data_IF_525219494766
#
_entry.id   IF_525219494766
#
_cell.length_a   1.000
_cell.length_b   1.000
_cell.length_c   1.000
_cell.angle_alpha   90.00
_cell.angle_beta   90.00
_cell.angle_gamma   90.00
#
_symmetry.space_group_name_H-M   'P 1'
#
loop_
_entity.id
_entity.type
_entity.pdbx_description
1 polymer ?
#
# COMPACT_ATOMS: atom_id res chain seq x y z
N UNK A 1 -20.34 -8.15 23.41
CA UNK A 1 -20.10 -7.49 24.29
C UNK A 1 -18.63 -8.52 24.87
N UNK A 2 -17.51 -7.21 25.31
CA UNK A 2 -16.49 -8.15 25.36
C UNK A 2 -16.22 -8.79 26.18
N UNK A 3 -17.11 -8.58 27.30
CA UNK A 3 -16.75 -9.32 28.74
C UNK A 3 -17.47 -11.27 28.52
N UNK A 4 -18.25 -11.30 27.72
CA UNK A 4 -18.61 -12.61 27.25
C UNK A 4 -17.80 -13.39 26.39
N UNK A 5 -16.99 -12.92 25.68
CA UNK A 5 -15.84 -13.07 24.73
C UNK A 5 -14.61 -13.71 25.75
N UNK A 6 -14.01 -12.52 26.34
CA UNK A 6 -12.84 -12.67 27.25
C UNK A 6 -13.25 -14.33 28.39
N UNK A 7 -14.46 -14.95 28.46
CA UNK A 7 -15.15 -15.80 28.98
C UNK A 7 -15.00 -17.03 28.44
N UNK A 8 -14.89 -16.83 26.58
CA UNK A 8 -14.87 -17.86 25.98
C UNK A 8 -13.75 -17.84 25.76
N UNK A 9 -12.91 -17.22 25.65
CA UNK A 9 -10.92 -17.43 25.05
C UNK A 9 -9.71 -17.92 26.16
N UNK A 10 -10.89 -17.87 27.65
CA UNK A 10 -9.55 -18.43 28.81
C UNK A 10 -9.67 -19.99 28.40
N UNK A 11 -10.11 -20.40 27.61
CA UNK A 11 -10.10 -21.90 27.16
C UNK A 11 -8.47 -22.50 26.41
N UNK A 12 -7.73 -22.70 27.39
CA UNK A 12 -6.41 -22.56 26.54
C UNK A 12 -6.13 -23.79 25.31
N UNK A 13 -6.27 -23.48 24.42
CA UNK A 13 -6.44 -24.49 23.55
C UNK A 13 -4.48 -24.75 23.55
N UNK A 14 -3.70 -25.56 23.79
CA UNK A 14 -2.41 -25.62 23.46
C UNK A 14 -2.01 -26.42 21.81
N UNK A 15 -2.05 -25.37 20.87
CA UNK A 15 -1.75 -26.38 19.57
C UNK A 15 -0.75 -24.84 18.98
N UNK A 16 0.23 -25.27 17.95
CA UNK A 16 0.79 -24.62 17.37
C UNK A 16 -0.33 -23.93 16.33
N UNK A 17 -0.12 -22.72 15.78
CA UNK A 17 -1.05 -22.04 14.84
C UNK A 17 -0.85 -22.96 13.87
N UNK A 18 0.27 -23.20 13.28
CA UNK A 18 0.51 -24.27 11.84
C UNK A 18 -0.61 -25.15 11.59
N UNK A 19 -1.47 -25.92 13.35
CA UNK A 19 -2.03 -27.33 13.45
C UNK A 19 -3.45 -26.60 13.53
N UNK A 20 -3.58 -25.12 13.28
CA UNK A 20 -5.05 -24.85 13.69
C UNK A 20 -5.95 -24.40 12.47
N UNK A 21 -5.19 -23.97 11.14
CA UNK A 21 -5.60 -23.58 10.28
C UNK A 21 -4.49 -24.01 9.05
N UNK A 22 -5.47 -25.03 8.21
CA UNK A 22 -4.45 -25.34 6.85
C UNK A 22 -4.58 -24.05 5.70
N UNK A 23 -3.69 -23.45 5.54
CA UNK A 23 -3.70 -22.90 3.68
C UNK A 23 -3.08 -21.47 4.39
N UNK A 24 -3.06 -20.76 5.82
CA UNK A 24 -2.45 -19.77 5.55
C UNK A 24 -1.13 -19.44 6.47
N UNK A 25 -0.30 -20.16 5.54
CA UNK A 25 1.56 -19.69 6.33
C UNK A 25 1.87 -18.53 6.29
N UNK A 26 2.09 -17.49 7.42
CA UNK A 26 2.29 -16.78 7.66
C UNK A 26 4.14 -16.53 7.00
N UNK A 27 4.22 -15.40 6.57
CA UNK A 27 5.76 -15.57 5.50
C UNK A 27 6.03 -13.99 5.75
N UNK A 28 6.90 -13.11 6.48
CA UNK A 28 7.94 -12.32 6.43
C UNK A 28 7.21 -11.24 5.80
N UNK A 29 7.97 -12.01 4.35
CA UNK A 29 7.61 -11.31 3.21
C UNK A 29 6.19 -11.14 2.51
N UNK A 30 5.66 -11.88 2.63
CA UNK A 30 4.12 -11.78 2.96
C UNK A 30 2.95 -10.71 3.69
N UNK A 31 3.88 -10.53 4.90
CA UNK A 31 3.19 -9.54 5.99
C UNK A 31 3.81 -8.39 4.89
N UNK A 32 4.93 -8.09 4.83
CA UNK A 32 5.61 -6.48 4.65
C UNK A 32 4.74 -6.30 3.42
N UNK A 33 4.74 -7.34 2.05
CA UNK A 33 3.83 -6.62 1.02
C UNK A 33 2.47 -6.35 1.24
N UNK A 34 1.85 -7.28 2.19
CA UNK A 34 0.37 -6.69 2.67
C UNK A 34 -0.02 -5.24 3.13
N UNK A 35 1.40 -5.23 4.59
CA UNK A 35 0.99 -3.45 5.08
C UNK A 35 1.48 -2.63 3.86
N UNK A 36 2.66 -2.95 2.53
CA UNK A 36 2.87 -1.94 2.01
C UNK A 36 2.24 -1.76 1.47
N UNK A 37 1.37 -2.54 0.62
CA UNK A 37 -0.01 -2.38 -0.25
C UNK A 37 -1.14 -2.01 0.14
N UNK A 38 -1.33 -2.16 1.51
CA UNK A 38 -2.39 -1.28 2.69
C UNK A 38 -2.57 0.09 2.61
N UNK A 39 -1.13 0.45 3.14
CA UNK A 39 -0.16 1.95 3.37
C UNK A 39 -0.44 2.89 2.04
N UNK A 40 -0.07 2.13 0.81
CA UNK A 40 -0.36 2.65 -0.49
C UNK A 40 -1.63 3.07 -0.94
N UNK A 41 -2.55 1.83 -0.85
CA UNK A 41 -3.97 1.98 -1.63
C UNK A 41 -5.17 3.07 -0.46
N UNK A 42 -4.66 3.11 0.79
CA UNK A 42 -5.46 4.02 1.84
C UNK A 42 -4.82 4.74 2.24
N UNK A 43 -3.81 5.52 1.48
CA UNK A 43 -2.61 6.83 1.80
C UNK A 43 -1.81 7.23 3.21
N UNK A 44 -2.02 6.11 4.00
CA UNK A 44 -1.79 5.54 5.12
C UNK A 44 0.00 6.65 5.18
N UNK A 45 -0.07 7.57 6.51
CA UNK A 45 1.26 7.57 6.74
C UNK A 45 2.10 6.64 6.97
N UNK A 46 3.50 6.46 6.48
CA UNK A 46 3.97 5.28 7.23
C UNK A 46 4.13 4.77 8.04
N UNK A 47 4.35 5.90 9.46
CA UNK A 47 4.42 5.87 10.82
C UNK A 47 3.20 4.87 11.62
N UNK A 48 2.23 4.39 10.21
CA UNK A 48 0.60 3.73 10.94
C UNK A 48 1.47 2.47 11.36
N UNK A 49 2.64 1.75 10.56
CA UNK A 49 2.75 0.42 10.87
C UNK A 49 3.68 0.52 12.27
N UNK A 50 3.78 1.46 12.66
CA UNK A 50 4.78 1.33 13.77
C UNK A 50 3.09 2.59 14.85
N UNK A 51 2.39 2.24 14.96
CA UNK A 51 1.61 2.14 15.67
C UNK A 51 1.79 1.23 16.90
N UNK A 52 1.62 1.28 18.56
CA UNK A 52 1.69 0.17 19.49
C UNK A 52 0.32 -0.74 19.54
N UNK A 53 -1.07 0.00 19.33
CA UNK A 53 -2.10 -0.80 19.58
C UNK A 53 -2.25 -1.81 18.41
N UNK A 54 -2.13 -1.09 17.03
CA UNK A 54 -1.99 -2.47 15.60
C UNK A 54 -0.75 -3.25 15.95
N UNK A 55 0.32 -2.95 16.47
CA UNK A 55 1.47 -3.64 16.91
C UNK A 55 0.79 -5.41 17.62
N UNK A 56 0.40 -4.86 18.78
CA UNK A 56 -0.50 -5.58 20.34
C UNK A 56 -1.34 -6.61 19.22
N UNK A 57 -2.39 -5.98 18.70
CA UNK A 57 -3.22 -6.70 17.84
C UNK A 57 -2.03 -8.06 16.91
N UNK A 58 -0.98 -7.16 16.02
CA UNK A 58 -0.83 -7.95 15.43
C UNK A 58 0.14 -9.35 15.94
N UNK A 59 0.41 -9.02 17.26
CA UNK A 59 1.15 -9.77 18.03
C UNK A 59 0.23 -10.59 18.75
N UNK A 60 -0.65 -10.29 19.13
CA UNK A 60 -2.03 -11.49 19.71
C UNK A 60 -2.29 -12.09 18.67
N UNK A 61 -2.67 -12.12 17.31
CA UNK A 61 -2.69 -12.90 16.27
C UNK A 61 -1.79 -13.87 16.03
N UNK A 62 -0.44 -13.52 15.98
CA UNK A 62 0.85 -13.77 15.90
C UNK A 62 1.98 -13.87 16.73
N UNK A 63 2.68 -14.63 18.01
CA UNK A 63 3.29 -13.78 18.82
C UNK A 63 4.75 -14.07 18.03
N UNK A 64 4.95 -14.41 17.01
CA UNK A 64 5.97 -13.96 15.87
C UNK A 64 6.44 -13.20 15.44
N UNK A 65 5.14 -12.42 14.89
CA UNK A 65 5.01 -11.83 13.63
C UNK A 65 6.17 -10.62 13.58
N UNK A 66 6.79 -10.36 12.71
CA UNK A 66 7.78 -9.24 12.43
C UNK A 66 7.01 -8.29 11.58
N UNK A 67 6.59 -7.08 12.21
CA UNK A 67 6.27 -6.56 11.68
C UNK A 67 7.35 -4.89 11.18
N UNK A 68 7.55 -4.77 10.06
CA UNK A 68 8.32 -3.93 9.04
C UNK A 68 8.35 -2.22 10.07
N UNK A 69 9.80 -1.77 9.49
CA UNK A 69 9.45 -0.26 10.24
C UNK A 69 8.85 1.01 9.26
N UNK A 70 8.38 2.01 9.75
CA UNK A 70 8.02 2.86 8.68
C UNK A 70 8.57 3.13 8.06
N UNK A 71 10.59 3.19 8.19
CA UNK A 71 11.53 3.37 7.03
C UNK A 71 11.42 2.26 6.22
N UNK A 72 11.29 0.90 6.19
CA UNK A 72 11.41 -0.46 5.40
C UNK A 72 10.06 -0.31 4.48
N UNK A 73 8.78 0.35 5.27
CA UNK A 73 7.80 0.89 4.20
C UNK A 73 8.31 1.63 2.92
N UNK A 74 8.73 2.58 3.71
CA UNK A 74 8.75 3.80 2.76
C UNK A 74 9.83 3.27 1.46
N UNK A 75 10.94 2.66 1.78
CA UNK A 75 11.94 2.18 0.94
C UNK A 75 11.32 1.18 0.19
N UNK A 76 9.95 0.28 0.15
CA UNK A 76 9.21 -0.75 -0.56
C UNK A 76 8.96 0.08 -1.25
N UNK A 77 8.03 1.34 -0.98
CA UNK A 77 7.06 2.13 -1.75
C UNK A 77 7.99 2.96 -2.90
N UNK A 78 8.65 3.02 -2.80
CA UNK A 78 10.16 3.92 -3.24
C UNK A 78 10.19 2.78 -4.53
N UNK A 79 10.26 1.56 -3.96
CA UNK A 79 11.23 0.52 -5.06
C UNK A 79 9.89 0.47 -6.01
N UNK A 80 8.98 0.02 -5.65
CA UNK A 80 7.63 -0.45 -6.45
C UNK A 80 7.05 1.03 -7.21
N UNK A 81 7.47 2.10 -7.04
CA UNK A 81 7.19 3.39 -7.56
C UNK A 81 8.27 3.54 -8.59
N UNK A 82 9.53 3.47 -8.66
CA UNK A 82 10.27 3.05 -9.64
C UNK A 82 10.43 1.51 -10.35
N UNK A 83 9.68 0.74 -10.33
CA UNK A 83 9.05 -0.25 -11.22
C UNK A 83 8.27 0.37 -11.59
N UNK A 84 7.41 0.80 -11.47
CA UNK A 84 6.05 1.31 -12.03
C UNK A 84 6.15 2.19 -12.79
N UNK A 85 6.99 3.17 -12.52
CA UNK A 85 7.31 4.37 -13.00
C UNK A 85 8.45 3.48 -14.70
N UNK A 86 9.29 2.31 -14.55
CA UNK A 86 9.49 1.83 -15.35
C UNK A 86 8.64 1.23 -16.38
N UNK A 87 7.61 0.54 -15.83
CA UNK A 87 6.67 -0.18 -16.55
C UNK A 87 6.10 0.69 -17.08
N UNK A 88 5.74 1.77 -17.17
CA UNK A 88 4.90 3.08 -17.38
C UNK A 88 5.88 3.69 -19.01
N UNK A 89 6.88 3.93 -18.59
CA UNK A 89 8.10 4.00 -19.34
C UNK A 89 8.14 3.17 -21.19
N UNK A 90 8.07 1.82 -20.33
CA UNK A 90 8.51 1.07 -21.87
C UNK A 90 6.67 0.63 -21.90
N UNK A 91 5.72 0.86 -21.53
CA UNK A 91 3.98 0.96 -21.99
C UNK A 91 4.31 2.30 -22.60
N UNK A 92 4.52 3.47 -22.92
CA UNK A 92 4.43 4.86 -23.62
C UNK A 92 5.16 5.18 -24.61
N UNK A 93 6.56 4.72 -24.55
CA UNK A 93 7.67 4.65 -25.05
C UNK A 93 7.79 3.82 -26.51
N UNK A 94 6.96 2.80 -26.19
CA UNK A 94 6.32 1.56 -27.30
C UNK A 94 5.04 2.50 -27.86
N UNK A 95 5.31 3.19 -28.96
CA UNK A 95 4.14 3.75 -29.52
C UNK A 95 3.11 2.55 -30.27
N UNK A 96 3.74 1.24 -30.27
CA UNK A 96 2.87 0.19 -30.65
C UNK A 96 2.43 -0.52 -29.32
N UNK A 97 2.50 -0.40 -28.65
CA UNK A 97 2.27 -1.17 -27.07
C UNK A 97 0.79 -0.82 -26.90
N UNK A 98 0.64 0.73 -26.84
CA UNK A 98 -0.57 1.43 -26.36
C UNK A 98 -1.26 2.28 -27.84
N UNK A 99 -1.87 1.67 -28.55
CA UNK A 99 -2.43 2.26 -29.36
C UNK A 99 -3.63 3.34 -29.34
N UNK A 100 -3.85 3.67 -27.73
CA UNK A 100 -5.09 4.55 -27.33
C UNK A 100 -4.39 5.88 -27.79
N UNK A 101 -5.33 6.93 -27.17
CA UNK A 101 -4.78 8.59 -26.95
C UNK A 101 -4.67 8.20 -25.59
N UNK A 102 -3.25 9.42 -26.02
CA UNK A 102 -3.05 10.26 -24.30
C UNK A 102 -3.25 11.41 -24.55
N UNK A 103 -3.76 12.09 -23.09
CA UNK A 103 -3.77 13.66 -22.86
C UNK A 103 -3.40 13.58 -21.92
N UNK A 104 -2.45 15.20 -21.72
CA UNK A 104 -1.80 15.47 -20.37
C UNK A 104 -2.25 16.77 -19.76
N UNK A 105 -3.16 16.66 -18.90
CA UNK A 105 -3.65 17.74 -18.29
C UNK A 105 -2.61 18.15 -17.00
N UNK A 106 -2.69 19.64 -17.11
CA UNK A 106 -1.38 20.37 -16.36
C UNK A 106 -2.12 21.44 -15.43
N UNK A 107 -2.09 21.19 -13.61
CA UNK A 107 -2.84 21.67 -13.41
C UNK A 107 -1.77 22.40 -12.15
N UNK A 108 -2.50 23.34 -11.91
CA UNK A 108 -1.43 24.26 -10.99
C UNK A 108 -2.34 25.28 -9.94
N UNK A 109 -2.09 25.63 -8.79
CA UNK A 109 -2.75 25.93 -7.64
C UNK A 109 -1.82 26.15 -6.61
N UNK A 110 -2.16 27.83 -6.05
CA UNK A 110 -1.61 28.20 -4.70
C UNK A 110 -2.44 27.21 -3.16
N UNK A 111 -1.79 26.87 -2.37
CA UNK A 111 -2.25 26.46 -1.02
C UNK A 111 -2.89 27.64 0.30
N UNK A 112 -3.60 27.71 0.96
CA UNK A 112 -3.90 28.67 1.25
C UNK A 112 -2.72 28.77 2.65
N UNK A 113 -1.54 28.00 2.53
CA UNK A 113 -0.24 28.30 3.03
C UNK A 113 0.47 29.11 1.98
N UNK A 114 0.16 29.40 1.05
CA UNK A 114 1.24 29.98 0.47
C UNK A 114 2.16 29.33 -0.48
N UNK A 115 2.17 28.22 -0.50
CA UNK A 115 3.14 27.28 -0.90
C UNK A 115 2.42 27.20 -2.54
N UNK A 116 3.21 27.09 -3.86
CA UNK A 116 2.49 26.75 -4.95
C UNK A 116 2.89 25.38 -5.04
N UNK A 117 1.42 24.84 -5.92
CA UNK A 117 1.81 23.43 -6.44
C UNK A 117 1.38 23.36 -8.33
N UNK A 118 1.88 22.74 -8.70
CA UNK A 118 2.07 22.35 -10.13
C UNK A 118 2.02 20.60 -10.70
N UNK A 119 0.57 20.21 -10.83
CA UNK A 119 0.50 18.72 -11.38
C UNK A 119 0.89 18.30 -12.59
N UNK A 120 1.19 17.04 -12.71
CA UNK A 120 1.10 17.02 -14.62
C UNK A 120 0.24 15.19 -14.28
N UNK A 121 -0.91 15.51 -14.96
CA UNK A 121 -1.04 14.30 -14.60
C UNK A 121 -1.63 13.70 -16.53
N UNK A 122 -1.57 12.59 -16.19
CA UNK A 122 -2.32 11.58 -17.52
C UNK A 122 -3.47 11.15 -17.58
N UNK A 123 -3.72 11.19 -18.70
CA UNK A 123 -5.41 10.58 -18.91
C UNK A 123 -5.11 9.50 -20.47
N UNK A 124 -5.55 8.25 -19.96
CA UNK A 124 -5.61 7.68 -21.52
C UNK A 124 -6.49 6.52 -20.83
N UNK A 125 -7.45 6.20 -22.66
CA UNK A 125 -8.51 5.03 -22.63
C UNK A 125 -7.66 3.78 -22.64
N UNK A 126 -8.03 3.31 -21.57
CA UNK A 126 -7.75 1.29 -21.61
C UNK A 126 -9.18 0.82 -21.29
N UNK A 127 -9.44 -0.03 -22.48
CA UNK A 127 -10.45 -0.99 -22.50
C UNK A 127 -11.90 -0.24 -22.24
N UNK A 128 -11.95 0.86 -22.99
CA UNK A 128 -12.93 2.06 -23.07
C UNK A 128 -13.18 2.70 -21.55
N UNK A 129 -12.65 2.44 -21.02
CA UNK A 129 -12.44 3.30 -19.34
C UNK A 129 -11.38 4.28 -19.51
N UNK A 130 -11.59 5.49 -18.85
CA UNK A 130 -10.55 6.38 -18.62
C UNK A 130 -9.70 6.12 -17.31
N UNK A 131 -8.33 5.65 -17.47
CA UNK A 131 -7.73 5.79 -16.62
C UNK A 131 -6.61 6.93 -16.24
N UNK A 132 -6.92 7.38 -15.16
CA UNK A 132 -6.28 8.75 -14.25
C UNK A 132 -4.68 8.67 -13.90
N UNK A 133 -3.56 8.79 -14.41
CA UNK A 133 -2.23 8.67 -13.59
C UNK A 133 -1.78 10.21 -13.08
N UNK A 134 -1.36 10.35 -11.81
CA UNK A 134 -0.29 11.25 -11.49
C UNK A 134 1.19 11.40 -12.08
N UNK A 135 1.69 11.99 -12.85
CA UNK A 135 3.01 11.88 -13.07
C UNK A 135 3.83 12.21 -12.99
N UNK A 136 3.67 13.69 -12.35
CA UNK A 136 4.53 14.11 -11.57
C UNK A 136 3.76 15.50 -10.04
N UNK A 137 4.42 15.33 -9.45
CA UNK A 137 3.71 16.63 -8.13
C UNK A 137 4.48 17.81 -7.66
N UNK A 138 4.71 18.55 -8.03
CA UNK A 138 5.85 19.61 -8.02
C UNK A 138 5.61 20.62 -7.15
N UNK A 139 6.36 20.98 -6.10
CA UNK A 139 6.20 21.98 -4.83
C UNK A 139 6.98 23.17 -5.03
#
# INVERSE_FOLDING_TARGET
NLKKHVEKCSQTVKGTIEELIPGAKYTKARMRFMLTEWVIRRHHPYAVVEDPELRAIFCMLYAKVEVPSARTISCDIHEIFDMSKLNLVTLLKVRCAYPGKVHIGLDGWMSPNVYSFFDIVMYLLRDDEPILMVLDFIK
#
